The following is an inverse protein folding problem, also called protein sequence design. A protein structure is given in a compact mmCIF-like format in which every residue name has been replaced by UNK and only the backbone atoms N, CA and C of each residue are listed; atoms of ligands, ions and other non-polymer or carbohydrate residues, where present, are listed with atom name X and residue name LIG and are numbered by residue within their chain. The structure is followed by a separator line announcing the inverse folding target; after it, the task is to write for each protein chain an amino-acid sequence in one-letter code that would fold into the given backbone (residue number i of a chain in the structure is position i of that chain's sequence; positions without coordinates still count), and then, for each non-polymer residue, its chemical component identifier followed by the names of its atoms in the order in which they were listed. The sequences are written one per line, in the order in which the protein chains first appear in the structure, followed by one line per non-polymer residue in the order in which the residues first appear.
data_IF_638116813287
#
_entry.id   IF_638116813287
#
_cell.length_a   1.000
_cell.length_b   1.000
_cell.length_c   1.000
_cell.angle_alpha   90.00
_cell.angle_beta   90.00
_cell.angle_gamma   90.00
#
_symmetry.space_group_name_H-M   'P 1'
#
loop_
_entity.id
_entity.type
_entity.pdbx_description
1 polymer ?
#
# COMPACT_ATOMS: atom_id res chain seq x y z
N UNK A 1 -2.60 15.86 -14.27
CA UNK A 1 -1.46 15.74 -15.23
C UNK A 1 -0.46 17.22 -14.84
N UNK A 2 -0.96 18.25 -13.79
CA UNK A 2 -0.22 19.00 -13.20
C UNK A 2 1.27 18.64 -12.59
N UNK A 3 0.83 17.67 -11.45
CA UNK A 3 1.62 17.38 -9.94
C UNK A 3 3.06 17.09 -11.03
N UNK A 4 3.35 16.19 -11.97
CA UNK A 4 4.54 15.44 -12.77
C UNK A 4 5.43 17.16 -13.53
N UNK A 5 4.56 17.67 -13.82
CA UNK A 5 5.20 19.11 -14.39
C UNK A 5 5.59 20.07 -13.31
N UNK A 6 4.52 19.94 -12.07
CA UNK A 6 5.53 20.94 -10.91
C UNK A 6 6.66 20.65 -10.13
N UNK A 7 6.97 18.77 -10.35
CA UNK A 7 8.20 17.88 -9.84
C UNK A 7 9.00 18.24 -10.62
N UNK A 8 8.96 18.45 -11.89
CA UNK A 8 10.01 18.56 -12.96
C UNK A 8 9.97 19.99 -13.08
N UNK A 9 9.64 21.21 -12.34
CA UNK A 9 9.59 22.38 -12.86
C UNK A 9 10.63 22.83 -11.36
N UNK A 10 10.65 22.12 -10.19
CA UNK A 10 11.74 22.35 -8.86
C UNK A 10 12.41 20.97 -8.78
N UNK A 11 12.82 20.68 -9.92
CA UNK A 11 14.48 19.63 -10.23
C UNK A 11 13.89 17.50 -9.66
N UNK A 12 12.40 17.76 -9.18
CA UNK A 12 12.25 16.29 -8.50
C UNK A 12 11.47 15.43 -9.72
N UNK A 13 11.83 14.18 -9.85
CA UNK A 13 11.85 12.97 -10.53
C UNK A 13 10.67 12.06 -10.15
N UNK A 14 9.61 12.85 -10.39
CA UNK A 14 8.17 11.50 -9.78
C UNK A 14 8.63 10.43 -10.73
N UNK A 15 8.54 9.14 -9.62
CA UNK A 15 9.06 8.08 -9.85
C UNK A 15 7.80 7.20 -10.40
N UNK A 16 5.84 7.61 -9.70
CA UNK A 16 5.23 7.36 -10.50
C UNK A 16 4.70 7.81 -11.74
N UNK A 17 5.34 8.21 -12.41
CA UNK A 17 5.51 9.22 -13.47
C UNK A 17 6.49 8.89 -14.92
N UNK A 18 7.31 7.89 -14.04
CA UNK A 18 8.63 6.93 -14.68
C UNK A 18 9.84 6.58 -14.12
N UNK A 19 10.49 5.68 -14.77
CA UNK A 19 11.56 5.45 -14.31
C UNK A 19 12.85 6.27 -14.38
N UNK A 20 13.93 6.85 -13.62
CA UNK A 20 15.17 7.00 -13.90
C UNK A 20 16.29 6.29 -13.78
N UNK A 21 16.85 6.32 -14.68
CA UNK A 21 18.14 5.85 -15.16
C UNK A 21 19.41 6.68 -14.40
N UNK A 22 20.32 5.78 -13.34
CA UNK A 22 21.73 6.97 -12.56
C UNK A 22 22.50 5.38 -12.90
N UNK A 23 23.33 5.74 -14.45
CA UNK A 23 24.76 4.74 -14.83
C UNK A 23 23.88 3.27 -14.86
N UNK A 24 24.24 2.17 -14.31
CA UNK A 24 23.59 1.25 -14.02
C UNK A 24 22.34 0.61 -13.25
N UNK A 25 21.81 1.84 -13.15
CA UNK A 25 20.77 1.26 -11.52
C UNK A 25 19.79 2.20 -12.35
N UNK A 26 18.72 1.48 -12.01
CA UNK A 26 17.51 1.83 -12.27
C UNK A 26 16.14 1.93 -11.23
N UNK A 27 15.86 3.28 -11.12
CA UNK A 27 15.13 3.50 -10.34
C UNK A 27 13.69 3.61 -10.56
N UNK A 28 12.81 2.93 -9.99
CA UNK A 28 11.19 2.79 -10.43
C UNK A 28 10.35 2.87 -9.29
N UNK A 29 9.00 3.45 -9.74
CA UNK A 29 8.09 3.29 -8.11
C UNK A 29 6.95 3.88 -8.69
N UNK A 30 5.96 3.96 -7.08
CA UNK A 30 4.54 3.77 -7.45
C UNK A 30 4.36 4.40 -5.90
N UNK A 31 3.21 5.07 -5.67
CA UNK A 31 2.27 5.66 -4.72
C UNK A 31 2.08 4.11 -4.01
N UNK A 32 1.90 3.23 -4.73
CA UNK A 32 1.71 1.85 -4.07
C UNK A 32 -0.34 2.42 -3.77
N UNK A 33 -1.02 1.17 -3.39
CA UNK A 33 -2.19 1.03 -2.52
C UNK A 33 -2.42 -0.07 -2.26
N UNK A 34 -3.74 -0.36 -2.14
CA UNK A 34 -4.39 -1.16 -1.21
C UNK A 34 -5.83 -2.08 -2.09
N UNK A 35 -5.69 -3.32 -1.93
CA UNK A 35 -7.00 -3.98 -2.92
C UNK A 35 -7.29 -5.16 -1.71
N UNK A 36 -7.57 -4.82 -0.05
CA UNK A 36 -7.48 -5.59 0.85
C UNK A 36 -6.96 -6.73 1.08
N UNK A 37 -5.68 -6.93 0.49
CA UNK A 37 -5.43 -8.64 0.58
C UNK A 37 -4.71 -8.47 2.04
N UNK A 38 -4.43 -7.44 2.39
CA UNK A 38 -3.67 -7.77 3.74
C UNK A 38 -4.46 -7.87 4.91
N UNK A 39 -6.67 -7.65 4.53
CA UNK A 39 -7.17 -7.82 5.49
C UNK A 39 -7.11 -8.96 6.09
N UNK A 40 -7.28 -8.82 7.87
CA UNK A 40 -7.13 -10.07 8.95
C UNK A 40 -8.81 -10.96 8.33
N UNK A 41 -8.17 -12.13 7.98
CA UNK A 41 -9.42 -12.91 8.04
C UNK A 41 -9.81 -13.21 9.06
N UNK A 42 -9.27 -13.52 10.30
CA UNK A 42 -9.97 -14.24 11.22
C UNK A 42 -10.82 -13.21 11.94
N UNK A 43 -10.63 -11.66 11.67
CA UNK A 43 -12.19 -10.84 11.49
C UNK A 43 -13.69 -11.32 11.25
N UNK A 44 -13.41 -12.22 9.97
CA UNK A 44 -14.62 -12.47 9.13
C UNK A 44 -15.74 -11.58 9.02
N UNK A 45 -15.07 -9.96 8.76
CA UNK A 45 -15.87 -8.84 8.23
C UNK A 45 -15.95 -8.76 6.84
N UNK A 46 -17.65 -8.70 6.50
CA UNK A 46 -17.59 -9.13 5.47
C UNK A 46 -17.29 -7.75 4.44
N UNK A 47 -16.72 -7.62 2.90
CA UNK A 47 -16.19 -6.82 1.85
C UNK A 47 -16.59 -5.47 2.10
N UNK A 48 -17.78 -5.20 1.85
CA UNK A 48 -18.69 -4.04 1.75
C UNK A 48 -18.16 -2.76 2.91
N UNK A 49 -17.43 -3.77 4.39
CA UNK A 49 -16.74 -2.57 5.47
C UNK A 49 -15.64 -2.48 4.76
N UNK A 50 -14.85 -3.11 4.38
CA UNK A 50 -13.71 -2.39 3.65
C UNK A 50 -13.62 -1.46 2.46
N UNK A 51 -14.33 -1.96 1.24
CA UNK A 51 -15.04 -1.11 0.20
C UNK A 51 -15.34 0.19 1.00
N UNK A 52 -16.39 0.56 1.79
CA UNK A 52 -16.86 1.38 3.06
C UNK A 52 -15.79 2.37 3.52
N UNK A 53 -14.52 1.33 4.06
CA UNK A 53 -13.56 2.45 4.61
C UNK A 53 -13.75 2.06 6.20
N UNK A 54 -14.75 1.42 6.28
CA UNK A 54 -15.88 1.94 7.87
C UNK A 54 -15.56 0.83 8.55
N UNK A 55 -15.48 0.36 9.62
CA UNK A 55 -15.98 -1.00 10.81
C UNK A 55 -16.90 -1.07 10.94
N UNK A 56 -17.73 -2.34 11.07
CA UNK A 56 -19.09 -2.27 11.32
C UNK A 56 -19.50 -1.86 12.77
N UNK A 57 -18.63 -1.78 13.36
CA UNK A 57 -19.42 -1.04 14.92
C UNK A 57 -19.46 0.63 14.62
N UNK A 58 -18.58 0.89 13.79
CA UNK A 58 -18.42 2.67 13.31
C UNK A 58 -19.91 2.93 12.65
N UNK A 59 -20.18 2.13 11.63
CA UNK A 59 -21.37 2.18 10.34
C UNK A 59 -22.46 1.80 11.51
N UNK A 60 -22.69 0.99 12.00
CA UNK A 60 -23.85 1.12 13.05
C UNK A 60 -24.07 2.09 14.14
N UNK A 61 -23.02 3.29 14.24
CA UNK A 61 -23.50 4.18 14.98
C UNK A 61 -23.62 5.82 14.03
N UNK A 62 -23.91 5.43 12.92
CA UNK A 62 -23.99 6.71 12.52
C UNK A 62 -25.09 5.99 10.92
N UNK A 63 -26.06 7.26 11.05
CA UNK A 63 -27.01 6.74 10.06
C UNK A 63 -26.97 6.86 8.78
N UNK A 64 -25.76 7.65 8.19
CA UNK A 64 -25.20 7.65 6.87
C UNK A 64 -25.03 6.22 6.42
N UNK A 65 -25.11 5.36 7.07
CA UNK A 65 -24.28 4.10 6.78
C UNK A 65 -24.90 3.15 7.21
N UNK A 66 -26.19 3.27 8.05
CA UNK A 66 -27.07 2.05 8.15
C UNK A 66 -27.44 1.19 7.44
N UNK A 67 -26.96 1.29 6.13
CA UNK A 67 -27.36 0.11 4.91
C UNK A 67 -26.61 -0.53 4.49
N UNK A 68 -25.50 -0.48 5.61
CA UNK A 68 -24.34 -1.63 5.64
C UNK A 68 -24.42 -2.64 6.43
N UNK A 69 -25.53 -2.22 7.60
CA UNK A 69 -26.19 -3.25 8.85
C UNK A 69 -27.15 -3.87 8.74
N UNK A 70 -28.13 -2.90 8.91
CA UNK A 70 -29.56 -3.45 8.53
C UNK A 70 -30.10 -4.46 7.07
N UNK A 71 -30.56 -5.12 7.45
CA UNK A 71 -31.11 -6.45 7.02
C UNK A 71 -30.27 -7.31 6.48
N UNK A 72 -28.48 -7.37 7.29
CA UNK A 72 -27.76 -8.19 7.31
C UNK A 72 -27.74 -9.18 8.65
N UNK A 73 -27.66 -10.70 8.37
CA UNK A 73 -27.43 -11.44 9.67
C UNK A 73 -26.34 -12.18 9.45
N UNK A 74 -25.06 -11.46 9.28
CA UNK A 74 -24.21 -11.66 8.71
C UNK A 74 -22.77 -11.22 9.74
N UNK A 75 -23.14 -9.85 10.85
CA UNK A 75 -22.81 -9.41 11.37
C UNK A 75 -22.89 -9.65 13.17
N UNK A 76 -21.29 -10.35 14.11
CA UNK A 76 -21.49 -10.81 15.44
C UNK A 76 -21.57 -9.71 15.95
N UNK A 77 -21.48 -10.06 17.62
CA UNK A 77 -21.41 -8.73 18.66
C UNK A 77 -20.01 -8.13 18.41
N UNK A 78 -18.97 -9.23 18.26
CA UNK A 78 -17.49 -8.84 18.38
C UNK A 78 -17.31 -7.51 17.08
N UNK A 79 -17.46 -8.15 15.86
CA UNK A 79 -17.36 -6.97 14.80
C UNK A 79 -18.21 -6.15 14.70
N UNK A 80 -19.60 -5.71 16.23
CA UNK A 80 -19.77 -4.60 15.96
C UNK A 80 -18.94 -3.81 17.19
N UNK A 81 -17.90 -4.17 18.27
CA UNK A 81 -17.05 -3.43 19.18
C UNK A 81 -15.62 -2.48 18.06
N UNK A 82 -15.87 -3.23 16.56
CA UNK A 82 -14.66 -2.73 15.80
C UNK A 82 -15.14 -1.23 15.35
N UNK A 83 -14.75 0.02 15.52
CA UNK A 83 -15.04 1.39 14.87
C UNK A 83 -14.06 2.08 14.30
N UNK A 84 -12.41 1.37 14.11
CA UNK A 84 -11.90 1.96 12.61
C UNK A 84 -12.83 2.70 11.79
N UNK A 85 -12.08 4.40 11.44
CA UNK A 85 -12.68 4.81 10.25
C UNK A 85 -11.55 4.92 9.87
N UNK A 86 -11.38 4.35 8.50
CA UNK A 86 -10.43 5.06 7.75
C UNK A 86 -10.47 6.25 6.79
N UNK A 87 -9.40 7.19 7.17
CA UNK A 87 -9.86 8.48 6.37
C UNK A 87 -10.00 8.23 5.22
N UNK A 88 -9.34 7.51 4.27
CA UNK A 88 -9.42 7.60 2.88
C UNK A 88 -10.67 7.64 2.51
N UNK A 89 -12.32 6.63 3.23
CA UNK A 89 -13.41 6.63 3.19
C UNK A 89 -13.68 8.36 3.15
N UNK A 90 -13.61 8.83 4.02
CA UNK A 90 -13.98 10.38 4.03
C UNK A 90 -12.90 11.53 2.82
N UNK A 91 -12.29 11.14 2.42
CA UNK A 91 -11.23 12.16 1.73
C UNK A 91 -10.66 12.30 0.49
N UNK A 92 -10.91 10.55 0.41
CA UNK A 92 -10.13 9.93 -0.85
C UNK A 92 -11.77 10.04 -2.07
N UNK A 93 -11.64 10.08 -3.26
CA UNK A 93 -12.67 10.60 -4.20
C UNK A 93 -11.83 9.70 -5.66
N UNK A 94 -12.08 8.42 -5.64
CA UNK A 94 -11.90 7.99 -6.86
C UNK A 94 -12.44 7.85 -7.66
N UNK A 95 -12.69 7.97 -9.13
CA UNK A 95 -13.82 7.68 -9.85
C UNK A 95 -14.11 5.74 -10.15
N UNK A 96 -12.96 4.80 -9.36
CA UNK A 96 -13.17 3.62 -9.85
C UNK A 96 -12.55 2.82 -8.18
N UNK A 97 -12.56 1.41 -7.94
CA UNK A 97 -12.89 0.68 -7.07
C UNK A 97 -11.33 1.23 -6.15
N UNK A 98 -11.00 0.48 -5.43
CA UNK A 98 -9.37 0.53 -5.07
C UNK A 98 -8.68 -0.44 -5.49
N UNK A 99 -9.22 -1.93 -5.36
CA UNK A 99 -9.00 -3.04 -6.39
C UNK A 99 -8.69 -2.03 -7.79
N UNK A 100 -9.67 -1.76 -8.39
CA UNK A 100 -8.96 -1.56 -9.91
C UNK A 100 -8.12 0.32 -9.90
N UNK A 101 -7.87 0.52 -9.26
CA UNK A 101 -6.86 1.69 -8.69
C UNK A 101 -5.70 1.18 -8.44
N UNK A 102 -5.44 0.06 -7.69
CA UNK A 102 -4.60 -0.77 -7.18
C UNK A 102 -3.70 -1.27 -8.45
N UNK A 103 -4.47 -2.29 -9.09
CA UNK A 103 -4.30 -2.81 -10.39
C UNK A 103 -3.48 -1.77 -11.65
N UNK A 104 -4.13 -0.30 -11.91
CA UNK A 104 -3.85 0.25 -12.48
C UNK A 104 -2.45 0.74 -12.29
N UNK A 105 -2.43 0.84 -10.84
CA UNK A 105 -0.54 1.10 -9.91
C UNK A 105 0.20 0.12 -10.63
N UNK A 106 -0.17 -1.43 -10.29
CA UNK A 106 0.57 -2.20 -10.57
C UNK A 106 0.63 -2.30 -12.10
N UNK A 107 0.15 -2.46 -12.94
CA UNK A 107 0.02 -2.63 -14.47
C UNK A 107 0.82 -1.27 -15.10
N UNK A 108 1.10 -0.21 -14.18
CA UNK A 108 1.75 0.94 -14.49
C UNK A 108 3.51 0.31 -13.98
N UNK A 109 3.39 0.35 -13.27
CA UNK A 109 4.78 -0.50 -12.44
C UNK A 109 5.28 -1.44 -13.15
N UNK A 110 4.73 -2.51 -13.56
CA UNK A 110 5.26 -3.57 -14.63
C UNK A 110 5.63 -2.63 -15.56
N UNK A 111 4.83 -1.61 -16.38
CA UNK A 111 5.75 -1.07 -17.59
C UNK A 111 6.88 -0.36 -17.27
N UNK A 112 7.03 0.20 -16.24
CA UNK A 112 8.33 1.04 -15.83
C UNK A 112 9.31 0.08 -15.45
N UNK A 113 9.36 -1.02 -15.20
CA UNK A 113 10.30 -2.43 -14.96
C UNK A 113 10.61 -2.56 -16.24
N UNK A 114 9.65 -2.83 -17.18
CA UNK A 114 10.11 -3.37 -18.56
C UNK A 114 10.78 -2.21 -19.12
N UNK A 115 10.87 -0.98 -19.34
CA UNK A 115 11.24 0.21 -19.60
C UNK A 115 12.81 0.31 -19.60
N UNK A 116 12.97 -0.30 -18.31
CA UNK A 116 14.38 -0.21 -17.64
C UNK A 116 14.97 -2.11 -17.70
N UNK A 117 14.54 -2.41 -18.49
CA UNK A 117 14.95 -4.36 -18.15
C UNK A 117 15.77 -4.27 -18.86
N UNK A 118 16.50 -3.93 -19.67
CA UNK A 118 17.47 -4.19 -20.56
C UNK A 118 18.69 -2.87 -20.39
N UNK A 119 18.39 -1.68 -20.05
CA UNK A 119 19.54 -0.97 -19.80
C UNK A 119 19.72 -1.05 -18.35
N UNK A 120 19.25 -1.67 -17.58
CA UNK A 120 19.59 -1.28 -16.09
C UNK A 120 20.32 -2.85 -15.66
N UNK A 121 21.36 -2.70 -14.63
CA UNK A 121 21.81 -4.25 -14.13
C UNK A 121 21.47 -4.26 -12.64
N UNK A 122 20.57 -3.17 -12.10
CA UNK A 122 20.48 -3.62 -10.99
C UNK A 122 18.66 -2.47 -11.23
N UNK A 123 17.66 -2.79 -10.37
CA UNK A 123 16.59 -2.47 -9.96
C UNK A 123 16.48 -1.56 -8.41
N UNK A 124 15.95 -0.82 -8.18
CA UNK A 124 15.54 -0.16 -6.88
C UNK A 124 14.55 0.39 -6.85
N UNK A 125 13.21 -0.40 -6.41
CA UNK A 125 12.29 0.08 -6.37
C UNK A 125 11.64 0.98 -5.01
N UNK A 126 10.80 2.01 -4.97
CA UNK A 126 9.99 2.83 -3.89
C UNK A 126 8.80 2.82 -4.40
N UNK A 127 8.18 2.57 -3.00
CA UNK A 127 6.61 2.54 -2.81
C UNK A 127 6.49 3.25 -1.61
N UNK A 128 5.59 3.94 -1.72
CA UNK A 128 4.63 4.40 -0.43
C UNK A 128 3.90 3.11 0.58
N UNK A 129 3.09 2.78 0.07
CA UNK A 129 2.52 1.67 0.79
C UNK A 129 3.43 0.26 0.39
N UNK A 130 2.78 -0.57 1.54
CA UNK A 130 4.14 -2.07 1.87
C UNK A 130 3.75 -3.40 0.79
N UNK A 131 4.14 -3.53 0.11
CA UNK A 131 4.44 -4.64 -0.89
C UNK A 131 4.26 -5.93 -0.15
N UNK A 132 4.55 -6.26 1.08
CA UNK A 132 5.10 -7.51 1.72
C UNK A 132 3.59 -7.70 2.77
N UNK A 133 3.25 -9.05 3.10
CA UNK A 133 2.22 -8.83 4.35
C UNK A 133 3.06 -8.79 5.54
N UNK A 134 4.43 -9.46 5.05
CA UNK A 134 5.37 -9.87 6.51
C UNK A 134 5.62 -8.10 7.14
N UNK A 135 5.47 -7.28 6.49
CA UNK A 135 6.26 -5.61 6.84
C UNK A 135 4.78 -4.89 7.50
N UNK A 136 3.44 -5.65 7.37
CA UNK A 136 2.10 -5.76 8.57
C UNK A 136 2.24 -5.78 9.32
N UNK A 137 2.42 -4.34 10.59
CA UNK A 137 2.32 -4.87 12.06
C UNK A 137 1.09 -5.85 12.56
N UNK A 138 0.63 -6.99 12.42
CA UNK A 138 -0.28 -7.49 12.99
C UNK A 138 -0.28 -7.42 14.47
N UNK A 139 -0.84 -7.06 15.04
CA UNK A 139 -1.32 -6.93 16.43
C UNK A 139 -2.44 -7.41 16.65
N UNK A 140 -2.36 -8.85 16.66
CA UNK A 140 -3.73 -9.48 17.22
C UNK A 140 -3.98 -9.21 18.29
N UNK A 141 -5.67 -9.60 18.33
CA UNK A 141 -6.19 -9.22 19.95
C UNK A 141 -6.67 -7.78 19.53
N UNK A 142 -6.23 -6.96 18.95
CA UNK A 142 -6.90 -5.51 18.61
C UNK A 142 -7.87 -5.39 17.33
N UNK A 143 -8.60 -5.78 17.23
CA UNK A 143 -9.97 -5.51 16.45
C UNK A 143 -9.63 -4.39 15.48
N UNK A 144 -9.60 -3.05 16.15
CA UNK A 144 -9.33 -2.00 15.24
C UNK A 144 -8.00 -1.77 14.43
N UNK A 145 -7.27 -2.25 14.85
CA UNK A 145 -5.47 -2.12 14.25
C UNK A 145 -6.05 -3.37 13.22
N UNK A 146 -6.27 -4.96 13.34
CA UNK A 146 -6.37 -5.62 12.66
C UNK A 146 -7.44 -5.23 11.42
N UNK A 147 -8.44 -4.66 11.62
CA UNK A 147 -9.42 -3.62 10.12
C UNK A 147 -8.96 -2.96 9.60
N UNK A 148 -7.96 -2.24 10.42
CA UNK A 148 -7.04 -0.87 9.38
C UNK A 148 -5.75 -1.58 8.65
N UNK A 149 -5.07 -3.07 9.04
CA UNK A 149 -4.46 -4.07 8.28
C UNK A 149 -4.40 -3.63 6.52
N UNK A 150 -5.95 -3.89 6.08
CA UNK A 150 -6.38 -4.07 4.69
C UNK A 150 -6.03 -3.25 4.13
N UNK A 151 -5.48 -1.66 4.55
CA UNK A 151 -5.29 -0.23 4.18
C UNK A 151 -3.59 -0.39 3.85
N UNK A 152 -3.12 -1.47 4.60
CA UNK A 152 -1.37 -1.01 4.74
C UNK A 152 -0.86 -1.39 3.20
N UNK A 153 -1.43 -1.91 1.98
CA UNK A 153 -0.63 -2.17 0.92
C UNK A 153 -1.68 -3.15 0.25
N UNK A 154 -0.44 -3.92 -0.54
CA UNK A 154 -0.91 -5.08 -1.44
C UNK A 154 0.04 -5.95 -2.02
N UNK A 155 -0.18 -6.99 -1.95
CA UNK A 155 0.45 -8.17 -2.03
C UNK A 155 0.94 -8.13 -3.38
N UNK A 156 0.24 -7.89 -4.76
CA UNK A 156 0.28 -7.96 -6.04
C UNK A 156 1.31 -6.74 -6.65
N UNK A 157 1.84 -5.99 -5.33
CA UNK A 157 3.09 -5.04 -5.89
C UNK A 157 4.35 -6.00 -5.17
N UNK A 158 4.39 -6.46 -4.43
CA UNK A 158 5.21 -7.68 -3.87
C UNK A 158 5.47 -8.57 -4.92
N UNK A 159 4.72 -9.44 -5.39
CA UNK A 159 4.68 -10.10 -6.54
C UNK A 159 5.54 -10.03 -7.42
N UNK A 160 4.62 -8.47 -7.97
CA UNK A 160 5.63 -8.01 -9.33
C UNK A 160 6.61 -7.52 -8.97
N UNK A 161 7.17 -7.64 -7.68
CA UNK A 161 8.40 -6.61 -7.63
C UNK A 161 9.64 -8.50 -7.75
N UNK A 162 9.15 -9.28 -7.16
CA UNK A 162 9.89 -10.47 -7.21
C UNK A 162 10.13 -11.09 -8.97
N UNK A 163 9.05 -10.67 -9.61
CA UNK A 163 9.06 -11.17 -11.13
C UNK A 163 10.64 -10.65 -11.70
N UNK A 164 11.00 -10.00 -11.12
CA UNK A 164 12.07 -9.24 -11.92
C UNK A 164 13.45 -9.81 -11.10
N UNK A 165 14.36 -10.13 -11.65
CA UNK A 165 15.67 -10.89 -10.91
C UNK A 165 16.85 -9.53 -10.60
N UNK A 166 16.23 -8.13 -11.93
CA UNK A 166 17.13 -7.06 -11.57
C UNK A 166 16.79 -6.39 -10.11
N UNK A 167 15.61 -6.74 -9.57
CA UNK A 167 15.25 -5.72 -8.32
C UNK A 167 15.33 -6.27 -6.97
N UNK A 168 16.64 -5.48 -6.76
CA UNK A 168 17.19 -6.26 -5.58
C UNK A 168 17.08 -5.52 -4.14
N UNK A 169 16.52 -4.04 -4.22
CA UNK A 169 16.02 -3.51 -3.16
C UNK A 169 14.80 -3.04 -3.50
N UNK A 170 14.13 -2.93 -2.36
CA UNK A 170 12.95 -2.03 -2.43
C UNK A 170 12.70 -1.32 -1.21
N UNK A 171 11.84 0.10 -1.50
CA UNK A 171 11.77 0.97 -0.15
C UNK A 171 10.47 1.05 0.12
N UNK A 172 10.20 0.93 1.30
CA UNK A 172 8.63 1.34 1.85
C UNK A 172 8.43 2.23 2.76
N UNK A 173 7.69 2.13 2.84
CA UNK A 173 6.62 3.22 4.54
C UNK A 173 5.42 3.14 4.98
N UNK A 174 4.51 4.10 5.20
CA UNK A 174 2.87 4.10 5.67
C UNK A 174 2.79 3.72 6.83
N UNK A 175 3.08 2.28 7.23
CA UNK A 175 2.76 1.83 8.53
C UNK A 175 3.59 2.68 9.47
N UNK A 176 4.67 3.55 9.50
CA UNK A 176 5.40 4.67 10.70
C UNK A 176 5.81 3.38 11.10
N UNK A 177 6.22 2.07 10.93
CA UNK A 177 7.57 1.23 11.79
C UNK A 177 8.23 0.83 11.04
N UNK A 178 10.02 1.02 11.28
CA UNK A 178 10.61 0.17 10.60
C UNK A 178 10.60 -0.91 10.29
N UNK A 179 11.10 -2.31 9.35
CA UNK A 179 10.92 -3.49 9.24
C UNK A 179 11.61 -3.44 8.22
N UNK A 180 11.76 -4.89 7.82
CA UNK A 180 12.77 -5.57 6.79
C UNK A 180 11.89 -6.70 6.59
N UNK A 181 12.53 -7.28 5.21
CA UNK A 181 12.60 -8.64 4.66
C UNK A 181 12.73 -9.09 3.26
N UNK A 182 13.06 -10.18 3.39
CA UNK A 182 14.00 -10.44 2.31
C UNK A 182 13.41 -11.87 1.68
N UNK A 183 13.71 -11.57 -0.05
CA UNK A 183 12.62 -12.81 -0.74
C UNK A 183 13.89 -13.00 -1.70
N UNK A 184 14.76 -14.22 -2.05
CA UNK A 184 15.57 -14.54 -2.68
C UNK A 184 16.73 -13.29 -2.69
N UNK A 185 16.78 -12.76 -3.94
CA UNK A 185 17.74 -11.55 -4.28
C UNK A 185 17.20 -10.28 -3.94
N UNK A 186 15.70 -9.97 -3.73
CA UNK A 186 15.27 -8.97 -3.21
C UNK A 186 14.95 -8.44 -1.81
N UNK A 187 15.58 -7.40 -1.46
CA UNK A 187 15.76 -6.75 0.29
C UNK A 187 14.52 -5.69 0.02
N UNK A 188 13.65 -5.87 0.61
CA UNK A 188 13.09 -4.59 1.31
C UNK A 188 12.64 -3.84 2.20
N UNK A 189 12.71 -3.19 2.66
CA UNK A 189 13.05 -2.20 3.35
C UNK A 189 12.33 -1.49 3.92
N UNK A 190 11.12 -1.22 5.09
CA UNK A 190 10.48 -0.15 5.27
C UNK A 190 10.89 0.72 6.31
N UNK A 191 11.02 2.05 5.95
CA UNK A 191 11.83 2.93 6.36
C UNK A 191 10.93 3.75 8.32
N UNK A 192 9.98 3.29 7.61
CA UNK A 192 9.26 3.81 9.20
C UNK A 192 9.29 5.14 10.05
N UNK A 193 9.24 6.11 9.17
CA UNK A 193 8.88 7.29 9.45
C UNK A 193 8.13 7.45 10.41
N UNK A 194 8.12 8.46 11.29
CA UNK A 194 6.50 8.83 12.01
C UNK A 194 6.59 10.07 11.87
N UNK A 195 5.21 11.00 12.42
CA UNK A 195 5.13 12.40 12.17
C UNK A 195 5.99 13.08 12.92
N UNK A 196 7.13 13.03 14.16
CA UNK A 196 7.99 13.40 14.71
C UNK A 196 9.49 12.68 14.22
N UNK A 197 9.68 11.53 14.06
CA UNK A 197 10.71 10.77 14.13
C UNK A 197 11.13 10.56 12.51
N UNK A 198 11.72 11.19 12.05
CA UNK A 198 12.50 11.07 10.58
C UNK A 198 13.41 9.87 10.76
N UNK A 199 13.52 8.92 9.85
CA UNK A 199 14.49 7.99 9.61
C UNK A 199 14.53 8.18 8.10
N UNK A 200 16.43 7.73 7.55
CA UNK A 200 16.87 7.35 6.39
C UNK A 200 17.45 6.47 6.41
N UNK A 201 17.49 5.58 4.98
CA UNK A 201 18.59 4.38 5.09
C UNK A 201 19.53 4.68 3.46
N UNK A 202 20.82 4.70 4.17
CA UNK A 202 21.66 4.59 2.77
C UNK A 202 22.19 3.08 2.76
N UNK A 203 22.09 3.00 1.49
CA UNK A 203 22.28 1.80 0.02
C UNK A 203 23.51 1.92 -0.59
N UNK A 204 24.14 0.80 -0.60
CA UNK A 204 25.26 1.08 -1.47
C UNK A 204 25.21 0.38 -3.03
N UNK A 205 25.50 0.71 -3.74
CA UNK A 205 25.16 -0.38 -5.23
C UNK A 205 26.79 -1.38 -5.40
#
# INVERSE_FOLDING_TARGET
RELPAVCRGHGFHLLDSGPVLVGEVALVGSVGWYDYTFKDQTLNIPLRFYEAKLAPGAAARRETYTHLVDGHGDLTPEMLEISTYWMDGVRVRLPVSDIEFTERLVARLRTHLEEVKDSARTIVAVLHHLPFAELVKRNLGVGNWQFANAFMGSERFGELLLESPKVRHAFCGHSHSPSRVTHGALTCTNIGCTYVHKRFEEWQV
#
